data_IF_146909488728
#
_entry.id   IF_146909488728
#
_cell.length_a   1.000
_cell.length_b   1.000
_cell.length_c   1.000
_cell.angle_alpha   90.00
_cell.angle_beta   90.00
_cell.angle_gamma   90.00
#
_symmetry.space_group_name_H-M   'P 1'
#
loop_
_entity.id
_entity.type
_entity.pdbx_description
1 polymer ?
#
# COMPACT_ATOMS: atom_id res chain seq x y z
N UNK A 1 22.98 16.24 19.90
CA UNK A 1 21.54 16.11 18.49
C UNK A 1 22.08 16.20 17.24
N UNK A 2 22.25 14.63 16.25
CA UNK A 2 22.07 14.66 15.03
C UNK A 2 21.81 15.96 13.75
N UNK A 3 22.66 17.03 13.72
CA UNK A 3 22.26 17.78 12.57
C UNK A 3 21.94 17.73 10.96
N UNK A 4 20.48 17.08 10.93
CA UNK A 4 20.36 16.79 9.72
C UNK A 4 20.07 17.73 9.00
N UNK A 5 20.39 17.83 8.16
CA UNK A 5 20.04 18.89 6.69
C UNK A 5 19.54 18.18 5.94
N UNK A 6 17.97 18.27 6.39
CA UNK A 6 17.20 17.51 5.27
C UNK A 6 16.72 17.90 3.82
N UNK A 7 17.38 19.23 3.38
CA UNK A 7 17.22 19.34 2.50
C UNK A 7 18.48 19.28 1.51
N UNK A 8 19.62 18.27 1.83
CA UNK A 8 20.50 17.98 1.50
C UNK A 8 20.48 16.85 0.19
N UNK A 9 20.82 17.14 -0.90
CA UNK A 9 19.72 16.64 -1.75
C UNK A 9 20.70 14.99 -2.21
N UNK A 10 21.93 15.20 -1.49
CA UNK A 10 22.99 13.71 -1.24
C UNK A 10 22.07 12.87 -0.85
N UNK A 11 21.43 13.21 0.44
CA UNK A 11 20.49 12.28 1.20
C UNK A 11 19.54 11.75 0.31
N UNK A 12 19.29 12.13 -0.83
CA UNK A 12 17.68 11.88 -1.35
C UNK A 12 18.27 10.64 -2.96
N UNK A 13 19.86 10.94 -2.97
CA UNK A 13 20.29 10.29 -4.20
C UNK A 13 19.48 9.13 -4.53
N UNK A 14 19.29 8.39 -3.72
CA UNK A 14 18.35 6.97 -3.76
C UNK A 14 17.33 7.46 -4.11
N UNK A 15 16.67 8.30 -3.89
CA UNK A 15 14.98 7.88 -3.92
C UNK A 15 14.83 8.01 -5.44
N UNK A 16 15.66 8.80 -6.40
CA UNK A 16 15.45 8.76 -7.94
C UNK A 16 15.62 7.44 -8.45
N UNK A 17 15.61 6.40 -7.49
CA UNK A 17 15.55 4.93 -8.49
C UNK A 17 14.76 3.64 -7.74
N UNK A 18 13.85 4.64 -7.03
CA UNK A 18 12.77 4.06 -6.16
C UNK A 18 11.49 3.74 -7.52
N UNK A 19 11.03 2.88 -7.80
CA UNK A 19 10.04 2.82 -8.77
C UNK A 19 8.59 4.08 -8.41
N UNK A 20 8.01 4.58 -9.24
CA UNK A 20 6.61 5.38 -9.08
C UNK A 20 6.18 4.34 -7.85
N UNK A 21 5.70 3.28 -8.57
CA UNK A 21 4.69 2.18 -7.94
C UNK A 21 5.39 1.96 -6.33
N UNK A 22 6.42 1.78 -6.01
CA UNK A 22 6.97 1.40 -4.67
C UNK A 22 7.04 2.65 -3.79
N UNK A 23 7.36 3.92 -4.21
CA UNK A 23 7.08 5.19 -3.80
C UNK A 23 5.59 5.65 -3.46
N UNK A 24 4.94 5.19 -4.14
CA UNK A 24 3.59 6.08 -3.92
C UNK A 24 3.15 4.33 -2.53
N UNK A 25 3.18 3.33 -2.93
CA UNK A 25 3.37 1.93 -2.08
C UNK A 25 3.59 2.49 -0.22
N UNK A 26 4.59 3.53 -0.24
CA UNK A 26 5.39 3.74 1.04
C UNK A 26 4.24 4.89 1.75
N UNK A 27 3.29 5.57 1.04
CA UNK A 27 2.76 6.53 1.99
C UNK A 27 1.20 5.63 1.53
N UNK A 28 1.07 5.22 1.10
CA UNK A 28 -0.21 4.46 1.51
C UNK A 28 -0.18 3.47 2.61
N UNK A 29 0.81 2.09 2.97
CA UNK A 29 1.18 1.73 3.93
C UNK A 29 1.12 2.75 5.18
N UNK A 30 1.60 3.81 5.25
CA UNK A 30 1.67 4.32 6.45
C UNK A 30 -0.17 5.52 7.08
N UNK A 31 -0.27 5.13 5.93
CA UNK A 31 -2.24 5.78 6.21
C UNK A 31 -3.05 4.93 7.05
N UNK A 32 -3.32 5.59 8.06
CA UNK A 32 -4.24 4.79 9.36
C UNK A 32 -5.69 4.20 8.58
N UNK A 33 -6.29 4.88 7.95
CA UNK A 33 -7.84 4.79 7.54
C UNK A 33 -7.13 3.26 6.29
N UNK A 34 -5.88 3.47 5.75
CA UNK A 34 -5.61 2.33 4.55
C UNK A 34 -5.36 1.31 5.53
N UNK A 35 -4.63 1.40 6.83
CA UNK A 35 -4.05 0.36 7.31
C UNK A 35 -5.62 -0.72 8.49
N UNK A 36 -6.39 0.00 8.94
CA UNK A 36 -7.79 -0.22 9.34
C UNK A 36 -8.59 -0.93 8.27
N UNK A 37 -9.28 -0.15 7.22
CA UNK A 37 -9.45 -1.18 6.12
C UNK A 37 -9.30 -2.47 5.65
N UNK A 38 -7.40 -2.29 5.38
CA UNK A 38 -7.15 -3.92 4.99
C UNK A 38 -6.95 -4.37 6.12
N UNK A 39 -7.29 -4.32 7.43
CA UNK A 39 -7.30 -5.17 8.39
C UNK A 39 -8.34 -5.94 8.78
N UNK A 40 -9.58 -5.05 8.23
CA UNK A 40 -11.06 -5.43 7.85
C UNK A 40 -11.30 -6.09 7.52
N UNK A 41 -10.75 -5.85 6.01
CA UNK A 41 -10.83 -6.54 4.71
C UNK A 41 -9.89 -8.43 4.91
N UNK A 42 -9.02 -8.19 5.04
CA UNK A 42 -7.91 -9.15 5.30
C UNK A 42 -8.86 -10.39 6.84
N UNK A 43 -9.58 -9.64 7.66
CA UNK A 43 -10.01 -10.84 8.58
C UNK A 43 -11.27 -11.21 8.09
N UNK A 44 -11.80 -11.10 6.81
CA UNK A 44 -13.12 -11.75 5.94
C UNK A 44 -12.96 -12.61 5.96
N UNK A 45 -12.91 -14.05 6.06
CA UNK A 45 -12.49 -15.45 5.24
C UNK A 45 -13.33 -15.31 4.11
N UNK A 46 -14.40 -14.54 3.58
CA UNK A 46 -14.99 -14.78 2.19
C UNK A 46 -15.37 -12.82 2.08
N UNK A 47 -14.36 -12.57 1.13
CA UNK A 47 -14.37 -11.01 0.32
C UNK A 47 -15.12 -11.11 -0.54
N UNK A 48 -16.86 -10.00 0.18
CA UNK A 48 -17.55 -9.96 -0.52
C UNK A 48 -17.19 -9.03 -2.24
N UNK A 49 -17.42 -9.12 -3.20
CA UNK A 49 -16.94 -8.53 -4.83
C UNK A 49 -17.24 -6.94 -4.51
N UNK A 50 -18.39 -6.48 -3.94
CA UNK A 50 -18.57 -5.36 -4.13
C UNK A 50 -17.75 -4.35 -2.88
N UNK A 51 -17.15 -4.90 -1.88
CA UNK A 51 -16.42 -4.58 -0.73
C UNK A 51 -14.84 -4.35 -1.18
N UNK A 52 -14.26 -5.01 -2.29
CA UNK A 52 -13.20 -5.25 -2.49
C UNK A 52 -12.81 -4.54 -4.37
N UNK A 53 -14.34 -4.12 -4.79
CA UNK A 53 -14.26 -2.96 -5.76
C UNK A 53 -14.25 -1.72 -5.31
N UNK A 54 -14.87 -1.48 -3.62
CA UNK A 54 -14.54 -0.15 -2.95
C UNK A 54 -13.15 0.08 -3.01
N UNK A 55 -12.68 -1.04 -2.34
CA UNK A 55 -11.67 -0.67 -2.24
C UNK A 55 -10.63 -0.33 -3.23
N UNK A 56 -10.57 -1.16 -4.19
CA UNK A 56 -9.88 -0.71 -5.44
C UNK A 56 -10.02 0.50 -5.83
N UNK A 57 -11.54 1.38 -5.82
CA UNK A 57 -11.51 2.54 -6.31
C UNK A 57 -10.79 3.32 -5.34
N UNK A 58 -11.06 3.13 -4.22
CA UNK A 58 -10.59 4.16 -2.76
C UNK A 58 -8.97 4.36 -2.77
N UNK A 59 -8.19 3.22 -3.59
CA UNK A 59 -6.84 2.77 -2.76
C UNK A 59 -5.81 2.46 -4.04
N UNK A 60 -6.83 2.65 -4.97
CA UNK A 60 -5.87 1.78 -6.17
C UNK A 60 -5.29 0.72 -6.65
N UNK A 61 -5.79 -0.40 -5.39
CA UNK A 61 -5.17 -1.71 -5.24
C UNK A 61 -5.79 -2.68 -5.86
N UNK A 62 -5.47 -3.85 -6.16
CA UNK A 62 -6.03 -4.79 -6.59
C UNK A 62 -4.66 -6.06 -6.29
N UNK A 63 -5.34 -6.51 -5.46
CA UNK A 63 -4.88 -8.07 -4.77
C UNK A 63 -4.95 -8.67 -5.60
N UNK A 64 -3.96 -10.17 -5.84
CA UNK A 64 -4.33 -11.19 -6.72
C UNK A 64 -5.03 -12.46 -6.16
N UNK A 65 -6.42 -12.16 -6.49
CA UNK A 65 -7.03 -13.80 -5.52
C UNK A 65 -6.13 -15.23 -5.86
N UNK A 66 -5.97 -15.64 -4.75
CA UNK A 66 -5.68 -17.03 -4.43
C UNK A 66 -6.01 -17.44 -5.91
N UNK A 67 -5.41 -18.56 -6.20
CA UNK A 67 -6.16 -19.82 -7.48
C UNK A 67 -7.07 -20.70 -6.27
N UNK A 68 -8.19 -20.76 -6.58
CA UNK A 68 -8.93 -21.56 -6.13
C UNK A 68 -8.30 -23.00 -6.17
N UNK A 69 -7.87 -23.75 -4.69
CA UNK A 69 -7.33 -24.82 -4.84
C UNK A 69 -8.46 -26.08 -5.65
N UNK A 70 -7.81 -26.07 -6.76
CA UNK A 70 -8.39 -27.16 -7.37
C UNK A 70 -8.99 -28.75 -6.32
N UNK A 71 -10.24 -28.83 -6.68
CA UNK A 71 -10.56 -30.19 -5.83
C UNK A 71 -9.97 -31.61 -6.39
#
# INVERSE_FOLDING_TARGET
>A
MLSIDWRAPAAYKHTKHIPAAGFAWEYLRRNEDYRREYQILAAKRRQDGHHLEAFTERWGLRFRRRPGRAA
#
